data_IF_042139798990
#
_entry.id   IF_042139798990
#
_cell.length_a   1.000
_cell.length_b   1.000
_cell.length_c   1.000
_cell.angle_alpha   90.00
_cell.angle_beta   90.00
_cell.angle_gamma   90.00
#
_symmetry.space_group_name_H-M   'P 1'
#
loop_
_entity.id
_entity.type
_entity.pdbx_description
1 polymer ?
#
# COMPACT_ATOMS: atom_id res chain seq x y z
N UNK A 1 -4.83 -30.18 2.92
CA UNK A 1 -4.28 -30.00 4.18
C UNK A 1 -4.01 -28.52 3.85
N UNK A 2 -4.07 -27.73 5.08
CA UNK A 2 -3.69 -26.02 4.97
C UNK A 2 -2.52 -26.21 5.19
N UNK A 3 -1.15 -25.68 4.56
CA UNK A 3 0.00 -25.60 5.07
C UNK A 3 0.37 -25.28 5.86
N UNK A 4 1.04 -25.20 7.36
CA UNK A 4 1.71 -24.06 8.10
C UNK A 4 2.07 -22.55 7.37
N UNK A 5 1.31 -21.32 7.60
CA UNK A 5 1.39 -20.42 7.65
C UNK A 5 3.22 -19.63 8.12
N UNK A 6 4.21 -19.93 7.06
CA UNK A 6 5.49 -19.07 7.64
C UNK A 6 5.89 -17.49 7.61
N UNK A 7 4.69 -16.87 6.46
CA UNK A 7 4.64 -15.41 6.51
C UNK A 7 3.16 -15.18 6.53
N UNK A 8 3.05 -13.79 7.04
CA UNK A 8 1.69 -12.75 6.84
C UNK A 8 2.28 -11.63 6.35
N UNK A 9 1.54 -10.92 5.45
CA UNK A 9 1.54 -10.44 4.57
C UNK A 9 0.73 -9.09 4.48
N UNK A 10 0.17 -7.94 5.44
CA UNK A 10 -0.77 -7.35 5.70
C UNK A 10 -1.00 -5.91 5.01
N UNK A 11 -2.11 -5.65 4.68
CA UNK A 11 -2.39 -4.36 4.40
C UNK A 11 -1.95 -3.43 5.50
N UNK A 12 -2.01 -1.56 5.56
CA UNK A 12 -2.14 -1.03 6.75
C UNK A 12 -3.54 -0.37 7.06
N UNK A 13 -3.35 0.53 5.89
CA UNK A 13 -4.72 1.32 5.89
C UNK A 13 -6.01 0.53 6.33
N UNK A 14 -7.12 0.69 7.16
CA UNK A 14 -8.37 -0.19 7.09
C UNK A 14 -8.03 -1.46 7.57
N UNK A 15 -6.88 -2.23 7.71
CA UNK A 15 -6.73 -3.23 7.61
C UNK A 15 -5.91 -3.70 9.08
N UNK A 16 -4.45 -2.94 9.15
CA UNK A 16 -3.73 -3.15 10.61
C UNK A 16 -4.25 -2.03 11.25
N UNK A 17 -4.29 -0.86 10.90
CA UNK A 17 -4.24 0.72 11.58
C UNK A 17 -6.69 0.76 11.85
N UNK A 18 -6.88 1.29 12.95
CA UNK A 18 -8.16 1.63 12.93
C UNK A 18 -8.52 3.08 11.66
N UNK A 19 -9.40 3.49 11.54
CA UNK A 19 -9.79 4.94 10.60
C UNK A 19 -9.17 5.78 10.70
N UNK A 20 -8.94 5.94 12.65
CA UNK A 20 -7.93 7.37 12.95
C UNK A 20 -6.47 7.09 12.63
N UNK A 21 -6.25 5.51 12.36
CA UNK A 21 -4.76 5.31 11.93
C UNK A 21 -3.73 4.54 13.15
N UNK A 22 -4.95 4.68 14.17
CA UNK A 22 -4.30 3.97 15.62
C UNK A 22 -4.05 2.16 15.31
N UNK A 23 -2.48 1.70 15.40
CA UNK A 23 -2.47 0.30 16.01
C UNK A 23 -2.99 -0.08 17.25
N UNK A 24 -3.91 -0.71 17.28
CA UNK A 24 -4.44 -1.09 18.38
C UNK A 24 -3.60 -2.44 19.41
N UNK A 25 -3.47 -2.24 20.80
CA UNK A 25 -2.69 -3.07 21.67
C UNK A 25 -2.81 -4.39 21.17
N UNK A 26 -4.07 -4.78 20.63
CA UNK A 26 -4.73 -6.00 20.34
C UNK A 26 -3.43 -6.50 19.13
N UNK A 27 -3.76 -5.49 18.14
CA UNK A 27 -3.49 -5.99 16.88
C UNK A 27 -1.69 -5.93 16.85
N UNK A 28 -0.88 -5.03 17.77
CA UNK A 28 0.23 -5.33 18.34
C UNK A 28 0.32 -6.66 18.16
N UNK A 29 -0.34 -6.82 20.28
CA UNK A 29 -0.35 -7.86 20.82
C UNK A 29 -0.65 -9.35 19.66
N UNK A 30 -1.59 -9.50 18.44
CA UNK A 30 -1.11 -10.59 17.21
C UNK A 30 0.07 -10.32 16.91
N UNK A 31 0.77 -9.23 16.26
CA UNK A 31 1.77 -9.66 15.35
C UNK A 31 3.22 -10.24 16.51
N UNK A 32 3.18 -9.50 17.75
CA UNK A 32 4.21 -10.37 18.45
C UNK A 32 4.26 -11.86 18.58
N UNK A 33 2.84 -12.18 19.07
CA UNK A 33 2.48 -13.49 18.76
C UNK A 33 2.60 -14.21 17.38
N UNK A 34 2.82 -13.44 16.02
CA UNK A 34 3.14 -14.60 15.36
C UNK A 34 4.48 -14.49 14.96
N UNK A 35 5.55 -13.53 16.00
CA UNK A 35 6.96 -13.68 15.74
C UNK A 35 7.28 -14.99 16.65
N UNK A 36 6.67 -15.05 17.71
CA UNK A 36 6.54 -15.89 18.78
C UNK A 36 6.39 -17.04 18.23
N UNK A 37 5.76 -17.86 17.15
CA UNK A 37 5.60 -18.72 16.40
C UNK A 37 6.22 -18.98 15.13
N UNK A 38 7.14 -17.82 14.78
CA UNK A 38 8.20 -17.94 14.66
C UNK A 38 7.57 -17.62 12.79
N UNK A 39 6.43 -17.22 12.75
CA UNK A 39 5.85 -16.64 11.78
C UNK A 39 6.36 -15.34 11.18
N UNK A 40 6.93 -15.03 9.92
CA UNK A 40 7.39 -13.48 9.61
C UNK A 40 6.23 -12.59 9.59
N UNK A 41 6.11 -11.48 9.62
CA UNK A 41 4.93 -10.19 9.28
C UNK A 41 5.90 -9.22 8.68
N UNK A 42 5.08 -8.88 7.42
CA UNK A 42 5.38 -8.12 6.66
C UNK A 42 4.51 -7.47 6.11
N UNK A 43 4.62 -5.74 5.61
CA UNK A 43 3.80 -4.66 5.52
C UNK A 43 3.85 -3.95 4.12
N UNK A 44 2.85 -3.96 3.41
CA UNK A 44 2.41 -3.16 2.34
C UNK A 44 1.37 -1.94 2.34
N UNK A 45 1.95 -0.96 1.75
CA UNK A 45 0.82 0.13 2.18
C UNK A 45 1.09 0.78 0.74
N UNK A 46 0.05 1.56 0.34
CA UNK A 46 0.35 2.80 -0.35
C UNK A 46 0.60 4.50 -0.10
N UNK A 47 1.06 4.72 1.31
CA UNK A 47 1.96 5.44 1.85
C UNK A 47 3.22 5.34 1.24
N UNK A 48 4.18 6.57 1.25
CA UNK A 48 5.78 6.32 1.48
C UNK A 48 5.90 6.03 2.38
N UNK A 49 7.48 5.62 2.52
CA UNK A 49 8.26 4.86 3.76
C UNK A 49 8.30 5.04 5.04
N UNK A 50 8.15 6.78 5.06
CA UNK A 50 8.09 7.81 6.01
C UNK A 50 6.96 7.36 6.72
N UNK A 51 5.33 7.25 5.90
CA UNK A 51 4.06 7.21 6.33
C UNK A 51 3.95 5.51 7.44
N UNK A 52 4.74 4.89 7.44
CA UNK A 52 4.82 3.92 8.00
C UNK A 52 5.48 3.18 8.99
N UNK A 53 6.49 4.16 9.41
CA UNK A 53 8.03 4.18 9.54
C UNK A 53 7.83 4.16 11.44
N UNK A 54 6.63 5.07 11.94
CA UNK A 54 5.95 4.71 13.38
C UNK A 54 5.42 2.76 13.28
N UNK A 55 5.11 2.21 12.69
CA UNK A 55 4.85 0.98 13.00
C UNK A 55 6.00 -0.17 13.06
N UNK A 56 6.92 0.54 12.71
CA UNK A 56 8.82 -0.52 12.98
C UNK A 56 9.32 -1.44 13.84
N UNK A 57 9.36 -0.16 15.05
CA UNK A 57 9.52 -0.83 16.58
C UNK A 57 8.22 -1.17 17.20
N UNK A 58 6.84 -0.80 16.85
CA UNK A 58 5.85 -1.10 17.70
C UNK A 58 5.54 -3.05 17.19
N UNK A 59 6.05 -3.07 15.78
CA UNK A 59 5.37 -4.00 15.49
C UNK A 59 6.80 -4.90 15.46
N UNK A 60 8.02 -4.50 15.70
CA UNK A 60 9.35 -5.15 15.64
C UNK A 60 9.53 -5.89 14.26
N UNK A 61 9.12 -5.29 13.46
CA UNK A 61 9.65 -5.20 12.10
C UNK A 61 10.64 -5.86 11.71
N UNK A 62 10.97 -6.92 10.75
CA UNK A 62 12.50 -7.56 10.77
C UNK A 62 12.12 -7.73 9.36
N UNK A 63 10.92 -7.48 8.74
CA UNK A 63 11.32 -8.01 7.27
C UNK A 63 11.06 -6.26 6.09
N UNK A 64 11.28 -6.44 5.11
CA UNK A 64 10.86 -5.42 4.11
C UNK A 64 9.96 -4.74 4.20
N UNK A 65 9.61 -3.92 4.33
CA UNK A 65 8.35 -2.52 4.04
C UNK A 65 8.32 -2.16 2.79
N UNK A 66 7.30 -2.52 2.47
CA UNK A 66 6.85 -2.70 0.64
C UNK A 66 5.70 -0.50 0.90
N UNK A 67 6.10 0.13 0.48
CA UNK A 67 5.55 1.40 0.22
C UNK A 67 5.04 1.57 -1.33
N UNK A 68 4.60 2.51 -0.99
CA UNK A 68 3.69 2.58 -2.78
C UNK A 68 3.49 1.88 -3.38
N UNK A 69 2.34 0.83 -2.18
CA UNK A 69 1.85 -0.77 -3.12
C UNK A 69 3.02 -1.82 -3.69
N UNK A 70 3.62 -1.25 -3.41
CA UNK A 70 5.59 -2.31 -3.80
C UNK A 70 6.38 -1.22 -4.41
N UNK A 71 6.10 -0.25 -4.93
CA UNK A 71 6.58 0.76 -6.14
C UNK A 71 7.87 1.01 -5.14
N UNK A 72 8.52 1.05 -4.05
CA UNK A 72 9.64 1.27 -2.98
C UNK A 72 9.83 -0.22 -1.85
N UNK A 73 11.00 -0.83 -1.39
CA UNK A 73 10.85 -1.46 -0.48
C UNK A 73 11.87 -1.19 0.47
N UNK A 74 12.26 -0.79 1.64
CA UNK A 74 12.69 -0.32 2.55
C UNK A 74 13.04 -1.14 3.89
N UNK A 75 13.82 -1.35 4.11
CA UNK A 75 14.59 -2.68 5.17
C UNK A 75 13.97 -1.34 6.65
N UNK A 76 13.77 -1.81 7.78
CA UNK A 76 13.32 -1.67 8.88
C UNK A 76 14.09 -0.50 9.53
N UNK A 77 15.62 -0.44 8.78
CA UNK A 77 16.54 1.21 8.97
C UNK A 77 16.04 2.35 8.07
N UNK A 78 14.71 1.91 7.04
CA UNK A 78 14.96 2.79 5.86
C UNK A 78 15.67 2.80 5.10
N UNK A 79 16.32 2.26 4.94
CA UNK A 79 17.47 1.89 3.92
C UNK A 79 17.11 1.05 2.67
N UNK A 80 16.95 1.65 1.41
CA UNK A 80 16.21 1.39 0.25
C UNK A 80 16.99 -0.03 -0.13
N UNK A 81 16.02 -1.20 -0.47
CA UNK A 81 16.41 -2.73 -0.87
C UNK A 81 15.88 -2.54 -2.33
N UNK A 82 14.98 -1.90 -3.02
CA UNK A 82 14.44 -1.97 -4.36
C UNK A 82 13.52 -1.18 -4.65
N UNK A 83 13.37 -0.69 -5.94
CA UNK A 83 12.66 0.74 -6.22
C UNK A 83 11.65 0.25 -7.25
N UNK A 84 10.45 0.35 -7.72
CA UNK A 84 9.71 0.47 -9.33
C UNK A 84 9.54 1.95 -9.63
N UNK A 85 10.01 2.48 -9.92
CA UNK A 85 9.88 4.09 -10.51
C UNK A 85 9.27 4.30 -11.85
N UNK A 86 8.23 5.57 -11.81
CA UNK A 86 7.89 5.80 -13.51
C UNK A 86 9.06 5.53 -14.15
N UNK A 87 9.14 5.40 -15.42
CA UNK A 87 10.04 5.38 -16.22
C UNK A 87 9.70 7.07 -16.75
N UNK A 88 11.54 7.80 -17.08
CA UNK A 88 11.38 8.75 -16.71
C UNK A 88 10.78 9.61 -18.09
N UNK A 89 10.89 8.71 -19.03
CA UNK A 89 10.08 9.75 -20.49
C UNK A 89 8.62 9.90 -20.02
N UNK A 90 7.49 9.19 -19.08
CA UNK A 90 6.47 9.55 -18.43
C UNK A 90 6.01 9.97 -17.58
N UNK A 91 7.47 10.47 -17.11
CA UNK A 91 7.06 11.70 -15.14
C UNK A 91 5.87 12.97 -16.01
N UNK A 92 7.09 13.78 -16.90
CA UNK A 92 6.47 15.05 -17.55
C UNK A 92 4.58 14.67 -18.51
N UNK A 93 4.65 13.47 -19.08
CA UNK A 93 3.66 13.82 -19.93
C UNK A 93 2.45 12.77 -18.74
N UNK A 94 2.59 12.17 -17.68
CA UNK A 94 1.80 12.19 -17.03
C UNK A 94 1.55 13.66 -16.01
N UNK A 95 2.34 14.21 -15.71
CA UNK A 95 1.58 15.13 -15.16
C UNK A 95 1.57 16.23 -15.71
N UNK A 96 1.64 16.64 -17.00
CA UNK A 96 0.45 17.65 -18.17
C UNK A 96 -0.52 17.04 -18.52
N UNK A 97 -0.46 15.57 -18.47
CA UNK A 97 -2.18 15.13 -18.65
C UNK A 97 -2.95 15.74 -17.15
N UNK A 98 -2.58 14.89 -16.16
CA UNK A 98 -3.30 15.51 -14.68
C UNK A 98 -3.59 17.45 -14.85
N UNK A 99 -2.47 17.65 -14.91
CA UNK A 99 -2.83 19.07 -14.98
C UNK A 99 -3.58 19.72 -16.35
N UNK A 100 -4.10 19.10 -17.30
CA UNK A 100 -5.29 19.64 -18.61
C UNK A 100 -6.74 18.84 -17.92
N UNK A 101 -6.41 18.36 -16.72
CA UNK A 101 -7.71 18.02 -16.00
C UNK A 101 -8.14 19.14 -14.73
N UNK A 102 -7.15 20.05 -14.52
CA UNK A 102 -7.13 21.03 -13.25
C UNK A 102 -7.00 19.93 -12.14
N UNK A 103 -6.18 18.80 -12.02
CA UNK A 103 -5.47 18.66 -10.77
C UNK A 103 -4.34 19.25 -10.35
N UNK A 104 -4.48 19.25 -8.97
CA UNK A 104 -3.43 19.34 -8.22
C UNK A 104 -2.55 18.19 -8.42
N UNK A 105 -1.02 18.35 -8.48
CA UNK A 105 -0.13 17.31 -8.61
C UNK A 105 1.13 17.43 -7.61
N UNK A 106 0.60 16.09 -6.68
CA UNK A 106 1.78 15.69 -5.92
C UNK A 106 2.76 14.71 -6.71
N UNK A 107 4.09 14.89 -5.87
CA UNK A 107 5.84 14.03 -6.98
C UNK A 107 5.87 13.17 -5.73
N UNK A 108 5.88 11.71 -5.44
CA UNK A 108 6.76 11.32 -4.34
C UNK A 108 7.48 10.38 -5.02
N UNK A 109 9.17 11.20 -4.53
CA UNK A 109 10.27 10.22 -4.46
C UNK A 109 11.34 9.87 -3.45
N UNK A 110 11.95 8.83 -3.51
CA UNK A 110 12.24 8.34 -2.39
C UNK A 110 11.18 8.27 -1.09
N UNK A 111 11.80 8.91 -0.14
CA UNK A 111 10.95 8.98 0.91
C UNK A 111 10.54 10.51 1.66
N UNK A 112 10.55 11.39 0.38
CA UNK A 112 9.91 12.70 0.27
C UNK A 112 8.72 12.71 -0.78
N UNK A 113 7.65 13.48 -0.42
CA UNK A 113 6.58 14.02 -1.18
C UNK A 113 6.90 15.57 -1.30
N UNK A 114 6.30 15.79 -2.60
CA UNK A 114 6.56 17.00 -3.18
C UNK A 114 4.94 17.92 -3.87
N UNK A 115 4.53 19.01 -3.66
CA UNK A 115 3.93 20.27 -3.65
C UNK A 115 4.33 20.85 -4.54
N UNK A 116 2.95 21.95 -5.01
CA UNK A 116 3.30 23.38 -5.72
C UNK A 116 2.47 23.95 -4.92
N UNK A 117 1.48 24.12 -4.28
CA UNK A 117 0.68 24.47 -3.19
C UNK A 117 0.72 23.64 -1.61
N UNK A 118 1.55 24.10 -0.50
CA UNK A 118 1.26 23.42 0.69
C UNK A 118 -0.65 23.86 1.11
N UNK A 119 -0.93 24.77 0.53
CA UNK A 119 -2.07 24.54 1.01
C UNK A 119 -3.88 24.12 0.02
N UNK A 120 -3.01 23.53 -1.20
CA UNK A 120 -3.65 22.69 -1.59
C UNK A 120 -4.85 21.82 -1.48
N UNK A 121 -5.56 21.08 -2.33
CA UNK A 121 -6.38 20.42 -1.96
C UNK A 121 -5.97 19.16 -1.23
N UNK A 122 -6.83 18.81 0.39
CA UNK A 122 -6.01 17.31 0.59
C UNK A 122 -4.88 17.43 1.17
N UNK A 123 -3.86 18.14 1.09
CA UNK A 123 -2.75 18.05 1.76
C UNK A 123 -2.44 18.32 3.12
N UNK A 124 -3.14 18.74 3.98
CA UNK A 124 -3.18 18.94 5.06
C UNK A 124 -3.55 17.26 5.97
N UNK A 125 -4.66 16.63 4.82
CA UNK A 125 -5.45 15.34 5.17
C UNK A 125 -4.33 14.15 4.96
N UNK A 126 -3.49 14.59 3.77
CA UNK A 126 -2.67 13.64 3.51
C UNK A 126 -1.28 14.15 4.38
N UNK A 127 -0.83 14.93 4.95
CA UNK A 127 0.31 15.49 5.86
C UNK A 127 0.00 14.59 7.60
N UNK A 128 -1.61 14.49 7.34
CA UNK A 128 -2.08 14.32 8.82
C UNK A 128 -1.51 12.89 8.53
N UNK A 129 -1.83 11.86 7.39
CA UNK A 129 -1.89 10.71 7.01
C UNK A 129 -0.51 9.53 7.45
N UNK A 130 0.04 10.50 6.84
CA UNK A 130 1.74 9.91 6.61
C UNK A 130 2.73 10.35 7.33
N UNK A 131 2.29 11.39 8.10
CA UNK A 131 2.65 12.10 9.76
C UNK A 131 4.22 12.97 9.33
N UNK A 132 4.18 13.58 7.82
CA UNK A 132 4.97 14.62 7.65
C UNK A 132 4.42 15.47 6.67
N UNK A 133 5.05 17.05 6.56
CA UNK A 133 4.58 17.79 5.70
C UNK A 133 5.21 17.69 4.51
N UNK A 134 4.99 18.21 3.32
CA UNK A 134 5.29 18.28 2.07
C UNK A 134 6.64 19.35 1.71
N UNK A 135 7.34 18.44 0.74
CA UNK A 135 8.30 19.54 0.39
C UNK A 135 7.59 21.18 -0.96
N UNK A 136 7.65 21.84 -0.61
CA UNK A 136 7.34 22.82 -1.66
C UNK A 136 7.92 22.91 -2.75
N UNK A 137 8.27 23.00 -3.82
CA UNK A 137 8.46 23.42 -5.24
C UNK A 137 8.36 23.91 -6.12
N UNK A 138 8.66 24.84 -7.17
CA UNK A 138 7.61 25.47 -8.14
C UNK A 138 7.62 24.99 -9.47
N UNK A 139 8.34 23.56 -9.72
CA UNK A 139 8.80 22.82 -10.79
C UNK A 139 8.55 21.36 -10.77
N UNK A 140 8.33 20.59 -11.78
CA UNK A 140 8.54 18.68 -11.51
C UNK A 140 9.20 18.82 -12.92
N UNK A 141 9.86 19.74 -13.40
CA UNK A 141 10.27 19.41 -14.99
C UNK A 141 11.70 18.58 -14.72
N UNK A 142 12.04 18.52 -13.54
CA UNK A 142 13.54 17.70 -14.12
C UNK A 142 13.22 16.55 -12.86
N UNK A 143 11.77 16.13 -12.36
CA UNK A 143 11.84 15.18 -11.88
C UNK A 143 12.50 13.98 -11.95
N UNK A 144 12.97 13.21 -11.17
CA UNK A 144 13.80 12.04 -11.24
C UNK A 144 13.49 10.95 -10.67
N UNK A 145 13.40 9.73 -10.96
CA UNK A 145 13.52 8.42 -10.19
C UNK A 145 12.08 8.41 -9.23
N UNK A 146 10.79 9.15 -9.72
CA UNK A 146 9.51 9.33 -9.15
C UNK A 146 8.95 7.91 -8.95
N UNK A 147 8.37 7.52 -7.79
CA UNK A 147 7.81 6.36 -6.99
C UNK A 147 6.26 6.54 -7.32
N UNK A 148 5.85 7.93 -7.14
CA UNK A 148 4.45 7.57 -7.43
C UNK A 148 3.90 9.44 -7.83
N UNK A 149 3.24 9.82 -8.80
CA UNK A 149 2.24 10.91 -9.29
C UNK A 149 1.02 10.72 -8.49
N UNK A 150 0.49 11.58 -8.22
CA UNK A 150 -0.63 11.71 -7.16
C UNK A 150 -1.18 12.88 -8.38
N UNK A 151 -2.44 12.97 -8.71
CA UNK A 151 -3.57 14.12 -8.95
C UNK A 151 -4.51 14.58 -8.11
N UNK A 152 -5.13 15.37 -7.75
CA UNK A 152 -5.43 15.64 -6.62
C UNK A 152 -7.06 16.56 -6.85
N UNK A 153 -8.29 16.37 -7.13
CA UNK A 153 -9.15 17.11 -7.16
C UNK A 153 -10.44 17.09 -6.44
N UNK A 154 -11.18 17.80 -5.73
CA UNK A 154 -12.47 18.14 -5.61
C UNK A 154 -13.44 17.44 -6.29
N UNK A 155 -13.29 17.66 -7.36
CA UNK A 155 -14.04 17.51 -8.82
C UNK A 155 -14.10 16.33 -9.16
N UNK A 156 -14.80 15.50 -8.71
CA UNK A 156 -14.42 14.01 -8.64
C UNK A 156 -14.67 13.48 -10.36
N UNK A 157 -15.59 14.22 -11.05
CA UNK A 157 -15.47 13.71 -12.50
C UNK A 157 -13.97 13.87 -13.32
N UNK A 158 -13.81 15.11 -12.97
CA UNK A 158 -12.39 15.32 -13.25
C UNK A 158 -11.31 14.02 -13.16
N UNK A 159 -11.20 13.62 -12.19
CA UNK A 159 -10.66 13.17 -11.41
C UNK A 159 -10.84 11.68 -12.26
N UNK A 160 -11.99 11.05 -12.47
CA UNK A 160 -12.68 10.05 -13.19
C UNK A 160 -11.98 9.97 -14.74
N UNK A 161 -12.28 10.97 -14.55
CA UNK A 161 -11.94 11.07 -16.78
C UNK A 161 -10.53 11.44 -16.94
N UNK A 162 -9.45 11.92 -15.92
CA UNK A 162 -8.45 11.92 -15.97
C UNK A 162 -7.96 10.58 -15.95
N UNK A 163 -8.09 9.46 -14.89
CA UNK A 163 -7.68 8.26 -14.64
C UNK A 163 -8.21 7.43 -16.43
N UNK A 164 -9.36 7.82 -16.64
CA UNK A 164 -9.88 7.11 -17.90
C UNK A 164 -8.94 7.51 -19.14
N UNK A 165 -8.49 8.64 -19.56
CA UNK A 165 -7.69 9.38 -20.15
C UNK A 165 -6.14 8.48 -20.16
N UNK A 166 -5.67 8.81 -18.43
CA UNK A 166 -4.55 7.48 -18.36
C UNK A 166 -4.09 6.30 -18.95
N UNK A 167 -5.01 5.75 -18.92
CA UNK A 167 -5.64 4.21 -19.03
C UNK A 167 -5.28 4.55 -20.59
N UNK A 168 -6.02 5.39 -21.10
CA UNK A 168 -6.36 5.15 -23.21
C UNK A 168 -4.47 5.75 -23.38
N UNK A 169 -4.30 6.65 -22.73
CA UNK A 169 -2.58 7.20 -23.28
C UNK A 169 -1.31 6.30 -22.89
N UNK A 170 -1.65 5.98 -21.84
CA UNK A 170 0.06 5.44 -21.38
C UNK A 170 -0.16 3.90 -20.99
N UNK A 171 -0.88 2.99 -21.26
CA UNK A 171 -1.37 1.85 -21.55
C UNK A 171 -0.80 1.29 -20.22
N UNK A 172 0.24 0.32 -20.84
CA UNK A 172 0.78 -0.61 -19.28
C UNK A 172 2.60 -0.03 -19.01
N UNK A 173 2.63 0.93 -19.64
CA UNK A 173 3.62 2.02 -19.25
C UNK A 173 3.47 2.77 -18.10
N UNK A 174 2.36 3.03 -17.17
CA UNK A 174 2.29 3.05 -15.91
C UNK A 174 0.92 2.62 -15.35
N UNK A 175 0.70 2.23 -14.30
CA UNK A 175 -0.65 1.85 -13.60
C UNK A 175 -1.06 2.82 -13.27
N UNK A 176 -2.76 3.71 -13.77
CA UNK A 176 -2.91 4.82 -13.19
C UNK A 176 -4.52 4.46 -12.75
N UNK A 177 -4.55 4.57 -11.17
CA UNK A 177 -5.63 3.69 -10.18
C UNK A 177 -6.24 4.65 -9.09
N UNK A 178 -7.77 5.23 -9.33
CA UNK A 178 -8.04 5.69 -8.04
C UNK A 178 -7.98 4.87 -6.63
N UNK A 179 -7.24 5.69 -5.71
CA UNK A 179 -7.00 4.86 -4.55
C UNK A 179 -7.99 5.41 -3.58
N UNK A 180 -8.53 6.55 -4.05
CA UNK A 180 -9.79 7.44 -3.19
C UNK A 180 -10.70 8.11 -3.93
N UNK A 181 -11.70 8.73 -4.20
CA UNK A 181 -12.83 9.22 -5.10
C UNK A 181 -12.13 10.85 -5.73
N UNK A 182 -11.10 11.17 -5.04
CA UNK A 182 -10.63 12.65 -5.38
C UNK A 182 -8.60 12.66 -5.24
N UNK A 183 -8.21 11.01 -5.41
CA UNK A 183 -6.76 10.97 -5.88
C UNK A 183 -6.62 10.18 -7.05
N UNK A 184 -5.99 10.64 -7.77
CA UNK A 184 -5.53 9.85 -8.66
C UNK A 184 -4.46 9.53 -8.85
N UNK A 185 -3.73 8.05 -8.42
CA UNK A 185 -2.11 7.33 -8.46
C UNK A 185 -1.81 7.25 -9.22
N UNK A 186 -0.83 7.38 -9.92
CA UNK A 186 0.04 7.18 -10.85
C UNK A 186 1.65 6.77 -10.64
N UNK A 187 1.62 5.08 -10.71
CA UNK A 187 3.12 4.80 -10.45
C UNK A 187 3.73 3.44 -11.90
N UNK A 188 4.66 2.72 -10.93
CA UNK A 188 5.07 2.10 -12.22
C UNK A 188 4.08 0.68 -12.43
N UNK A 189 3.66 -0.07 -13.46
CA UNK A 189 2.75 -1.29 -13.85
C UNK A 189 3.32 -2.66 -12.18
N UNK A 190 4.47 -2.61 -12.23
CA UNK A 190 4.86 -3.58 -11.78
C UNK A 190 4.88 -2.96 -9.87
N UNK A 191 4.72 -1.72 -9.33
CA UNK A 191 4.42 -1.90 -7.89
C UNK A 191 2.72 -1.83 -7.95
N UNK A 192 2.50 -2.96 -7.19
CA UNK A 192 1.32 -3.71 -7.02
C UNK A 192 1.39 -4.43 -5.83
N UNK A 193 0.67 -4.58 -5.03
CA UNK A 193 0.65 -5.84 -4.23
C UNK A 193 0.53 -7.45 -4.39
N UNK A 194 0.91 -7.83 -5.78
CA UNK A 194 0.93 -9.54 -6.09
C UNK A 194 2.15 -9.11 -6.37
N UNK A 195 3.30 -8.67 -6.50
CA UNK A 195 4.36 -8.07 -6.80
C UNK A 195 5.41 -7.87 -5.68
N UNK A 196 4.58 -7.61 -4.16
CA UNK A 196 4.87 -7.42 -3.02
C UNK A 196 4.91 -8.88 -2.45
N UNK A 197 3.65 -9.58 -2.63
CA UNK A 197 3.98 -11.19 -2.74
C UNK A 197 5.34 -11.81 -2.77
N UNK A 198 4.77 -11.79 -4.41
CA UNK A 198 6.21 -12.38 -5.19
C UNK A 198 7.96 -12.22 -4.59
N UNK A 199 7.49 -10.86 -4.43
CA UNK A 199 8.81 -10.84 -3.49
C UNK A 199 9.88 -10.97 -2.24
N UNK A 200 8.61 -11.03 -1.41
CA UNK A 200 8.67 -12.03 -0.07
C UNK A 200 9.34 -13.17 -0.25
N UNK A 201 8.19 -14.03 -1.68
CA UNK A 201 8.59 -15.19 -1.33
C UNK A 201 9.66 -15.78 -2.01
N UNK A 202 10.25 -15.29 -2.95
CA UNK A 202 11.57 -15.21 -3.87
C UNK A 202 13.14 -14.91 -2.38
N UNK A 203 12.88 -13.61 -1.59
CA UNK A 203 13.31 -12.86 -0.66
C UNK A 203 13.30 -14.11 0.44
N UNK A 204 12.96 -14.57 1.25
CA UNK A 204 12.86 -15.56 2.30
C UNK A 204 12.36 -17.23 1.69
N UNK A 205 12.52 -17.59 0.75
CA UNK A 205 12.37 -18.71 -0.05
C UNK A 205 11.40 -19.43 0.39
N UNK A 206 10.15 -18.86 0.83
CA UNK A 206 8.92 -19.58 1.69
C UNK A 206 7.53 -19.64 -0.09
N UNK A 207 7.20 -21.07 0.11
CA UNK A 207 6.07 -21.01 -0.82
C UNK A 207 4.92 -20.59 -0.72
N UNK A 208 4.34 -20.15 -1.70
CA UNK A 208 3.35 -19.68 -2.24
C UNK A 208 2.17 -19.96 -1.11
N UNK A 209 2.45 -21.28 -0.91
CA UNK A 209 1.10 -22.32 0.12
C UNK A 209 1.08 -21.98 1.55
N UNK A 210 2.83 -21.57 1.81
CA UNK A 210 2.93 -21.22 3.10
C UNK A 210 3.28 -19.78 3.37
N UNK A 211 2.36 -18.68 2.65
CA UNK A 211 2.11 -17.56 2.57
C UNK A 211 0.62 -17.06 3.09
N UNK A 212 0.32 -16.33 4.01
CA UNK A 212 -0.96 -15.91 4.18
C UNK A 212 -0.68 -13.92 4.30
N UNK A 213 -2.11 -13.79 3.27
CA UNK A 213 -2.57 -11.98 2.98
C UNK A 213 -3.72 -11.61 3.63
N UNK A 214 -3.92 -10.28 4.00
CA UNK A 214 -4.73 -9.92 4.60
C UNK A 214 -4.73 -8.27 4.52
N UNK A 215 -6.20 -8.27 3.70
CA UNK A 215 -6.56 -6.89 3.65
C UNK A 215 -8.02 -6.36 3.15
N UNK A 216 -8.50 -5.11 2.60
CA UNK A 216 -9.84 -4.60 2.55
C UNK A 216 -10.07 -4.29 1.10
N UNK A 217 -9.19 -4.22 0.08
CA UNK A 217 -9.29 -2.88 -0.77
C UNK A 217 -8.96 -3.62 -1.87
N UNK A 218 -9.76 -3.18 -3.42
CA UNK A 218 -9.14 -4.13 -4.75
C UNK A 218 -8.04 -4.55 -5.20
N UNK A 219 -7.07 -3.84 -4.32
CA UNK A 219 -5.51 -3.88 -5.05
C UNK A 219 -5.09 -4.91 -4.09
N UNK A 220 -5.58 -5.35 -2.69
CA UNK A 220 -5.27 -6.15 -2.11
C UNK A 220 -5.56 -7.88 -2.56
N UNK A 221 -6.51 -7.43 -3.79
CA UNK A 221 -6.70 -8.83 -4.54
C UNK A 221 -6.17 -9.49 -5.22
N UNK A 222 -4.83 -8.31 -5.67
CA UNK A 222 -3.31 -8.68 -5.87
C UNK A 222 -2.66 -9.64 -5.57
N UNK A 223 -2.31 -9.33 -3.71
CA UNK A 223 -1.70 -10.46 -3.17
C UNK A 223 -2.50 -11.78 -2.42
N UNK A 224 -3.62 -11.82 -2.62
CA UNK A 224 -4.70 -12.63 -2.47
C UNK A 224 -4.28 -13.80 -3.62
N UNK A 225 -4.39 -13.35 -4.50
CA UNK A 225 -3.97 -14.53 -5.84
C UNK A 225 -2.31 -15.30 -6.00
N UNK A 226 -1.58 -14.48 -4.69
CA UNK A 226 -0.30 -14.81 -4.75
C UNK A 226 0.16 -15.20 -3.16
N UNK A 227 -1.26 -16.00 -2.35
CA UNK A 227 -0.64 -16.93 -1.09
C UNK A 227 -1.62 -18.26 -0.96
N UNK A 228 -1.36 -19.07 -0.22
CA UNK A 228 -2.08 -20.05 0.43
C UNK A 228 -3.27 -19.98 1.12
N UNK A 229 -2.93 -18.28 2.15
CA UNK A 229 -4.32 -18.22 2.48
C UNK A 229 -4.69 -16.77 2.72
N UNK A 230 -5.85 -16.48 2.00
CA UNK A 230 -6.20 -14.98 1.57
C UNK A 230 -6.97 -14.96 2.77
N UNK A 231 -6.94 -13.57 3.23
CA UNK A 231 -8.31 -12.69 4.24
C UNK A 231 -8.60 -11.08 3.49
N UNK A 232 -10.07 -11.60 3.82
CA UNK A 232 -10.73 -9.76 3.60
C UNK A 232 -11.12 -9.62 4.88
N UNK A 233 -10.85 -8.38 4.93
CA UNK A 233 -11.51 -7.54 6.31
C UNK A 233 -13.12 -7.58 6.15
N UNK A 234 -13.69 -7.24 7.61
CA UNK A 234 -15.37 -7.12 7.28
C UNK A 234 -15.67 -5.94 6.68
N UNK A 235 -14.62 -4.73 7.23
CA UNK A 235 -15.18 -3.59 6.43
C UNK A 235 -14.55 -3.47 4.83
N UNK A 236 -14.36 -4.62 4.00
CA UNK A 236 -14.42 -4.97 3.01
C UNK A 236 -15.60 -4.92 1.70
N UNK A 237 -15.31 -4.52 0.74
CA UNK A 237 -16.09 -4.22 -0.35
C UNK A 237 -16.87 -6.52 -0.38
N UNK A 238 -18.04 -6.40 -0.74
CA UNK A 238 -18.64 -7.57 -1.45
C UNK A 238 -17.69 -8.40 -2.29
N UNK A 239 -16.85 -7.98 -2.76
CA UNK A 239 -16.37 -8.21 -4.47
C UNK A 239 -14.89 -8.50 -3.73
N UNK A 240 -14.46 -7.76 -2.60
CA UNK A 240 -12.89 -8.21 -2.33
C UNK A 240 -12.78 -9.45 -1.16
N UNK A 241 -14.39 -9.30 -0.40
CA UNK A 241 -14.66 -10.42 0.20
C UNK A 241 -14.92 -11.91 -0.36
N UNK A 242 -15.60 -11.88 -1.64
CA UNK A 242 -15.65 -12.98 -2.62
C UNK A 242 -14.63 -13.36 -3.14
N UNK A 243 -13.51 -12.30 -3.07
CA UNK A 243 -11.84 -12.65 -3.29
C UNK A 243 -10.82 -13.30 -2.88
N UNK A 244 -11.73 -13.51 -1.60
CA UNK A 244 -10.93 -14.11 -0.39
C UNK A 244 -11.50 -15.60 -0.03
N UNK A 245 -10.00 -16.47 0.59
CA UNK A 245 -10.69 -17.68 1.25
C UNK A 245 -11.56 -17.36 2.83
N UNK A 246 -11.07 -16.99 3.11
CA UNK A 246 -11.79 -16.57 4.89
C UNK A 246 -12.16 -14.76 4.84
N UNK A 247 -12.54 -14.86 5.69
CA UNK A 247 -13.11 -13.42 6.06
C UNK A 247 -13.06 -13.29 7.76
N UNK A 248 -12.81 -12.14 8.38
CA UNK A 248 -12.82 -11.24 9.89
C UNK A 248 -13.56 -10.57 9.60
N UNK A 249 -13.60 -9.65 10.85
CA UNK A 249 -14.41 -8.87 11.41
C UNK A 249 -13.97 -7.69 11.00
N UNK A 250 -14.43 -6.58 11.15
CA UNK A 250 -14.02 -4.80 10.79
C UNK A 250 -12.51 -4.66 11.60
N UNK A 251 -11.94 -3.92 10.74
CA UNK A 251 -10.36 -2.97 11.62
C UNK A 251 -11.29 -2.23 12.66
N UNK A 252 -12.30 -2.20 12.88
CA UNK A 252 -13.05 -1.01 14.04
C UNK A 252 -13.37 -2.29 15.08
N UNK A 253 -13.62 -3.45 14.74
CA UNK A 253 -13.76 -4.78 15.90
C UNK A 253 -12.43 -5.79 15.95
N UNK A 254 -11.43 -5.11 16.06
CA UNK A 254 -10.05 -6.05 15.65
C UNK A 254 -10.02 -6.91 14.90
N UNK A 255 -10.30 -6.72 13.78
CA UNK A 255 -10.29 -7.77 12.73
C UNK A 255 -9.21 -8.11 12.33
N UNK A 256 -8.14 -7.40 12.42
CA UNK A 256 -6.45 -7.92 12.41
C UNK A 256 -6.43 -9.13 13.43
N UNK A 257 -6.53 -8.15 14.28
CA UNK A 257 -6.47 -9.16 15.83
C UNK A 257 -7.04 -10.76 15.11
N UNK A 258 -8.31 -10.78 15.44
CA UNK A 258 -8.83 -12.18 15.06
C UNK A 258 -8.71 -12.87 14.54
N UNK A 259 -8.01 -12.41 13.01
CA UNK A 259 -8.22 -12.71 11.68
C UNK A 259 -6.71 -13.88 12.11
N UNK A 260 -5.56 -13.08 12.94
CA UNK A 260 -3.97 -13.67 13.14
C UNK A 260 -4.13 -14.69 14.10
N UNK A 261 -5.31 -15.22 15.07
CA UNK A 261 -6.09 -15.80 16.27
C UNK A 261 -6.75 -16.80 15.56
N UNK A 262 -7.48 -16.70 14.91
CA UNK A 262 -8.54 -17.64 14.04
C UNK A 262 -7.86 -18.49 12.95
N UNK A 263 -6.59 -17.90 11.81
CA UNK A 263 -6.93 -18.40 10.99
C UNK A 263 -5.35 -18.80 10.79
N UNK A 264 -4.71 -18.05 11.09
CA UNK A 264 -3.06 -18.00 10.98
C UNK A 264 -2.18 -18.50 12.12
N UNK A 265 -2.52 -18.50 13.67
CA UNK A 265 -1.57 -19.25 14.61
C UNK A 265 -2.44 -20.57 14.85
N UNK A 266 -3.63 -20.67 14.59
CA UNK A 266 -3.99 -22.00 14.08
C UNK A 266 -3.98 -23.36 13.48
N UNK A 267 -3.45 -22.62 12.12
CA UNK A 267 -2.91 -22.91 11.51
C UNK A 267 -1.59 -23.85 11.19
N UNK A 268 -0.84 -23.82 12.49
CA UNK A 268 0.55 -24.02 12.68
C UNK A 268 0.43 -25.34 13.77
N UNK A 269 -0.85 -25.44 14.21
CA UNK A 269 -0.65 -26.48 15.38
C UNK A 269 -1.37 -27.78 15.24
#
# INVERSE_FOLDING_TARGET
MIQATRLLLADVDRTLVTPDKILTDRACQAVHRLHEAGILFAITSGRPPRGVSMLIESLRLSTPIAAFNGGLFVEPDMSATGQKVIPDAMVAPVISLLESFDLDVWVYRGTEWYVRDPNGPHVDREAWTVKFAPTTTNTFEHAREVAKIVGVSDDLDAVAKASESAHARFGDHVSAARSQPYYLDVTHPDANKGQVARFLTERFSIPVAEIATIGDMPNDVLMFAHSGLSIAMGNASIEVQRAARRITTSNEDEGFANAVERYVLRSSS
#
